data_IF_217767002671
#
_entry.id   IF_217767002671
#
_cell.length_a   1.000
_cell.length_b   1.000
_cell.length_c   1.000
_cell.angle_alpha   90.00
_cell.angle_beta   90.00
_cell.angle_gamma   90.00
#
_symmetry.space_group_name_H-M   'P 1'
#
loop_
_entity.id
_entity.type
_entity.pdbx_description
1 polymer ?
#
# COMPACT_ATOMS: atom_id res chain seq x y z
N UNK A 1 41.43 -18.46 -26.40
CA UNK A 1 39.94 -18.76 -25.45
C UNK A 1 39.39 -17.35 -25.12
N UNK A 2 39.28 -16.00 -26.17
CA UNK A 2 38.76 -15.30 -25.71
C UNK A 2 37.15 -14.73 -26.36
N UNK A 3 36.77 -15.92 -27.10
CA UNK A 3 35.64 -16.22 -28.35
C UNK A 3 34.40 -16.29 -27.33
N UNK A 4 34.20 -17.44 -26.78
CA UNK A 4 33.70 -17.92 -25.72
C UNK A 4 33.03 -17.18 -24.71
N UNK A 5 33.59 -15.95 -24.36
CA UNK A 5 33.69 -15.32 -23.28
C UNK A 5 32.36 -13.82 -23.89
N UNK A 6 32.67 -13.66 -25.40
CA UNK A 6 31.75 -12.71 -26.04
C UNK A 6 30.57 -13.27 -26.27
N UNK A 7 30.42 -14.85 -26.64
CA UNK A 7 28.97 -15.10 -27.10
C UNK A 7 28.19 -15.34 -25.97
N UNK A 8 28.79 -15.37 -24.56
CA UNK A 8 27.99 -15.38 -23.23
C UNK A 8 27.71 -14.32 -22.89
N UNK A 9 28.51 -13.47 -22.98
CA UNK A 9 27.37 -12.06 -22.94
C UNK A 9 26.74 -11.60 -23.32
N UNK A 10 26.65 -11.85 -24.89
CA UNK A 10 25.94 -11.29 -25.58
C UNK A 10 24.19 -11.76 -25.44
N UNK A 11 24.97 -13.55 -25.47
CA UNK A 11 23.38 -14.29 -24.59
C UNK A 11 22.97 -13.39 -23.74
N UNK A 12 23.65 -13.14 -22.49
CA UNK A 12 22.94 -12.76 -21.66
C UNK A 12 22.46 -11.37 -21.44
N UNK A 13 23.03 -10.62 -22.65
CA UNK A 13 22.19 -9.07 -23.09
C UNK A 13 20.92 -9.37 -23.55
N UNK A 14 21.08 -10.72 -24.10
CA UNK A 14 19.68 -10.52 -25.05
C UNK A 14 18.56 -11.40 -23.84
N UNK A 15 18.73 -11.98 -23.10
CA UNK A 15 18.09 -12.78 -22.18
C UNK A 15 17.60 -11.20 -21.30
N UNK A 16 18.58 -10.15 -21.42
CA UNK A 16 17.95 -9.41 -20.09
C UNK A 16 17.46 -7.93 -20.68
N UNK A 17 17.29 -8.04 -22.11
CA UNK A 17 16.21 -7.23 -23.07
C UNK A 17 15.48 -7.51 -23.07
N UNK A 18 14.62 -9.33 -23.01
CA UNK A 18 13.29 -9.89 -23.11
C UNK A 18 12.48 -9.22 -21.80
N UNK A 19 13.57 -9.32 -20.91
CA UNK A 19 12.13 -8.94 -19.68
C UNK A 19 11.91 -7.05 -19.58
N UNK A 20 12.60 -6.70 -20.35
CA UNK A 20 12.52 -5.33 -20.33
C UNK A 20 11.35 -4.28 -21.22
N UNK A 21 10.35 -5.30 -22.16
CA UNK A 21 9.33 -5.04 -22.27
C UNK A 21 7.58 -5.60 -21.59
N UNK A 22 7.85 -4.89 -20.42
CA UNK A 22 6.96 -4.97 -19.87
C UNK A 22 5.82 -3.95 -20.02
N UNK A 23 5.39 -4.17 -20.84
CA UNK A 23 4.35 -3.49 -21.94
C UNK A 23 3.42 -2.32 -20.91
N UNK A 24 3.65 -1.60 -20.82
CA UNK A 24 2.95 -0.58 -19.70
C UNK A 24 1.73 -0.66 -20.74
N UNK A 25 0.88 -1.63 -20.60
CA UNK A 25 -0.44 -1.55 -20.66
C UNK A 25 -1.28 -0.24 -20.02
N UNK A 26 -1.81 0.63 -20.87
CA UNK A 26 -2.40 1.92 -20.32
C UNK A 26 -3.59 1.81 -20.45
N UNK A 27 -3.66 0.36 -19.37
CA UNK A 27 -5.09 -0.14 -18.92
C UNK A 27 -5.52 0.88 -17.70
N UNK A 28 -7.00 1.26 -18.02
CA UNK A 28 -8.00 2.30 -17.31
C UNK A 28 -7.64 1.68 -15.78
N UNK A 29 -6.80 2.43 -14.95
CA UNK A 29 -6.08 2.27 -13.84
C UNK A 29 -7.48 3.08 -13.04
N UNK A 30 -8.10 2.45 -12.13
CA UNK A 30 -8.85 2.67 -11.09
C UNK A 30 -7.80 3.82 -9.75
N UNK A 31 -8.07 4.68 -9.33
CA UNK A 31 -7.44 5.09 -8.75
C UNK A 31 -8.02 5.72 -6.91
N UNK A 32 -7.89 4.56 -6.20
CA UNK A 32 -8.38 4.95 -4.79
C UNK A 32 -6.97 6.17 -4.44
N UNK A 33 -8.57 7.30 -4.71
CA UNK A 33 -7.53 8.27 -3.33
C UNK A 33 -7.43 8.13 -2.19
N UNK A 34 -6.19 7.44 -1.68
CA UNK A 34 -6.18 6.62 -0.12
C UNK A 34 -5.80 8.04 0.76
N UNK A 35 -6.75 8.13 1.19
CA UNK A 35 -6.54 9.20 2.77
C UNK A 35 -5.99 10.47 2.40
N UNK A 36 -6.90 11.13 2.29
CA UNK A 36 -5.95 13.11 2.62
C UNK A 36 -6.52 13.50 4.14
N UNK A 37 -5.76 13.74 5.37
CA UNK A 37 -5.94 14.71 6.31
C UNK A 37 -5.58 15.60 5.75
N UNK A 38 -6.74 16.75 6.12
CA UNK A 38 -6.49 17.85 6.90
C UNK A 38 -6.21 18.47 8.35
N UNK A 39 -5.21 18.72 8.75
CA UNK A 39 -5.89 19.69 9.68
C UNK A 39 -5.30 20.97 8.97
N UNK A 40 -6.13 22.26 9.51
CA UNK A 40 -7.11 22.19 10.70
C UNK A 40 -8.53 22.71 10.70
N UNK A 41 -9.15 22.23 9.48
CA UNK A 41 -10.79 21.90 9.22
C UNK A 41 -11.34 21.30 8.03
N UNK A 42 -12.41 20.96 8.16
CA UNK A 42 -12.88 19.21 7.85
C UNK A 42 -12.92 19.08 6.24
N UNK A 43 -12.51 17.66 6.21
CA UNK A 43 -12.50 16.78 4.66
C UNK A 43 -13.85 16.77 4.54
N UNK A 44 -15.10 16.40 5.76
CA UNK A 44 -16.41 15.86 5.62
C UNK A 44 -17.06 17.08 5.06
N UNK A 45 -18.11 16.39 4.21
CA UNK A 45 -19.20 17.31 3.53
C UNK A 45 -20.13 17.93 4.73
N UNK A 46 -21.24 18.78 4.52
CA UNK A 46 -22.06 19.81 5.76
C UNK A 46 -23.03 18.38 6.72
N UNK A 47 -22.96 17.37 5.87
CA UNK A 47 -23.66 15.93 6.47
C UNK A 47 -22.91 15.15 7.02
N UNK A 48 -21.35 15.49 7.67
CA UNK A 48 -20.66 15.15 8.53
C UNK A 48 -19.85 13.93 7.70
N UNK A 49 -19.52 13.22 8.43
CA UNK A 49 -18.23 11.97 8.25
C UNK A 49 -18.86 10.71 8.86
N UNK A 50 -18.60 9.43 8.06
CA UNK A 50 -19.17 8.30 8.91
C UNK A 50 -18.38 7.84 10.04
N UNK A 51 -18.43 7.47 11.23
CA UNK A 51 -17.09 6.91 12.01
C UNK A 51 -17.21 5.44 11.80
N UNK A 52 -15.98 5.17 11.96
CA UNK A 52 -15.79 3.63 11.41
C UNK A 52 -14.55 3.02 12.39
N UNK A 53 -14.62 1.62 12.56
CA UNK A 53 -14.16 0.80 13.46
C UNK A 53 -12.67 0.70 12.82
N UNK A 54 -11.73 -0.42 13.55
CA UNK A 54 -11.03 -1.55 13.27
C UNK A 54 -11.43 -1.74 11.53
N UNK A 55 -12.53 -2.34 11.68
CA UNK A 55 -13.26 -3.04 10.80
C UNK A 55 -14.40 -2.44 10.43
N UNK A 56 -14.39 -1.84 8.96
CA UNK A 56 -15.62 -1.98 8.49
C UNK A 56 -15.94 -2.13 6.89
N UNK A 57 -17.20 -2.02 6.53
CA UNK A 57 -17.58 -1.96 4.86
C UNK A 57 -17.91 -0.74 4.65
N UNK A 58 -17.50 -0.55 3.06
CA UNK A 58 -18.51 0.49 2.48
C UNK A 58 -18.64 -0.02 1.28
N UNK A 59 -19.58 0.61 0.23
CA UNK A 59 -19.99 0.21 -1.13
C UNK A 59 -19.54 1.28 -2.07
N UNK A 60 -18.34 1.02 -3.11
CA UNK A 60 -18.83 2.09 -4.37
C UNK A 60 -20.03 2.75 -4.71
N UNK A 61 -19.69 4.23 -5.09
CA UNK A 61 -20.78 4.98 -5.14
C UNK A 61 -21.28 4.73 -6.25
N UNK A 62 -22.61 4.31 -6.80
CA UNK A 62 -23.76 4.19 -7.96
C UNK A 62 -23.31 4.39 -9.30
N UNK A 63 -22.30 5.80 -9.62
CA UNK A 63 -21.60 5.88 -10.72
C UNK A 63 -20.56 5.07 -11.06
N UNK A 64 -19.61 4.65 -10.13
CA UNK A 64 -18.32 4.05 -10.15
C UNK A 64 -17.17 5.21 -9.53
N UNK A 65 -17.63 6.33 -9.15
CA UNK A 65 -16.81 7.49 -8.88
C UNK A 65 -16.85 8.29 -7.97
N UNK A 66 -16.31 8.96 -7.35
CA UNK A 66 -16.53 9.70 -6.20
C UNK A 66 -15.63 9.64 -5.21
N UNK A 67 -16.04 10.01 -3.96
CA UNK A 67 -15.50 10.47 -2.47
C UNK A 67 -16.06 9.89 -1.52
N UNK A 68 -16.11 8.54 -0.87
CA UNK A 68 -16.59 8.80 0.13
C UNK A 68 -15.98 9.07 1.50
N UNK A 69 -16.53 9.55 2.93
CA UNK A 69 -15.60 10.05 3.75
C UNK A 69 -16.17 9.96 5.63
N UNK A 70 -15.33 9.53 5.80
CA UNK A 70 -15.24 8.48 7.17
C UNK A 70 -14.49 9.58 7.86
N UNK A 71 -14.44 8.79 9.45
CA UNK A 71 -13.93 9.55 10.57
C UNK A 71 -13.11 8.31 11.20
N UNK A 72 -12.10 8.14 11.99
CA UNK A 72 -11.45 6.92 12.52
C UNK A 72 -12.01 7.27 13.98
N UNK A 73 -13.27 6.00 14.12
CA UNK A 73 -13.53 5.91 15.19
C UNK A 73 -13.50 5.13 16.37
N UNK A 74 -12.42 4.35 16.00
CA UNK A 74 -11.72 3.28 16.34
C UNK A 74 -11.35 3.00 17.99
N UNK A 75 -10.64 4.11 18.36
CA UNK A 75 -10.00 4.45 19.72
C UNK A 75 -8.34 4.43 19.47
N UNK A 76 -7.97 4.17 18.26
CA UNK A 76 -6.36 3.85 17.68
C UNK A 76 -6.04 4.61 16.22
N UNK A 77 -4.89 4.55 16.90
CA UNK A 77 -4.02 5.01 15.26
C UNK A 77 -3.87 4.30 14.39
N UNK A 78 -4.38 4.41 13.27
CA UNK A 78 -3.62 3.51 12.33
C UNK A 78 -2.87 3.69 11.14
N UNK A 79 -1.61 2.38 11.39
CA UNK A 79 -0.44 2.55 10.16
C UNK A 79 -0.37 1.63 9.28
N UNK A 80 -1.70 0.96 9.12
CA UNK A 80 -2.24 0.27 7.62
C UNK A 80 -3.71 0.18 7.66
N UNK A 81 -4.09 0.22 6.10
CA UNK A 81 -4.89 -0.36 5.51
C UNK A 81 -5.76 -1.40 4.39
N UNK A 82 -5.74 -2.15 5.40
CA UNK A 82 -6.10 -3.01 3.88
C UNK A 82 -7.86 -3.12 3.39
N UNK A 83 -8.08 -3.11 2.08
CA UNK A 83 -9.33 -3.13 1.65
C UNK A 83 -9.33 -4.16 0.66
N UNK A 84 -10.29 -5.15 1.08
CA UNK A 84 -10.54 -6.35 0.30
C UNK A 84 -11.80 -6.12 -0.63
N UNK A 85 -12.37 -6.38 -1.75
CA UNK A 85 -13.19 -6.96 -2.80
C UNK A 85 -13.33 -7.98 -3.05
N UNK A 86 -14.69 -8.36 -3.83
CA UNK A 86 -15.33 -9.69 -4.02
C UNK A 86 -14.60 -10.30 -5.24
N UNK A 87 -13.50 -9.83 -5.91
CA UNK A 87 -13.26 -10.15 -7.11
C UNK A 87 -13.67 -10.09 -8.21
N UNK A 88 -14.44 -8.97 -8.61
CA UNK A 88 -15.02 -8.27 -9.92
C UNK A 88 -13.83 -7.42 -10.38
N UNK A 89 -13.00 -6.59 -9.92
CA UNK A 89 -12.10 -6.00 -10.20
C UNK A 89 -10.66 -6.62 -10.30
N UNK A 90 -10.17 -7.04 -11.22
CA UNK A 90 -9.06 -7.68 -10.93
C UNK A 90 -7.52 -6.66 -10.80
N UNK A 91 -6.85 -6.99 -9.83
CA UNK A 91 -5.57 -6.45 -9.26
C UNK A 91 -4.86 -5.42 -10.23
N UNK A 92 -4.54 -5.86 -11.31
CA UNK A 92 -4.06 -5.02 -12.62
C UNK A 92 -4.57 -4.01 -12.92
N UNK A 93 -5.81 -3.68 -12.84
CA UNK A 93 -6.54 -2.97 -13.43
C UNK A 93 -7.06 -1.95 -12.11
N UNK A 94 -6.57 -1.79 -11.09
CA UNK A 94 -6.15 -0.78 -9.87
C UNK A 94 -4.92 -0.09 -9.70
N UNK A 95 -5.13 1.14 -9.71
CA UNK A 95 -3.89 2.16 -9.18
C UNK A 95 -4.54 2.56 -7.65
N UNK A 96 -3.29 3.19 -7.16
CA UNK A 96 -3.50 3.64 -5.90
C UNK A 96 -3.08 4.48 -5.73
N UNK A 97 -3.29 6.01 -5.39
CA UNK A 97 -2.65 7.15 -4.68
C UNK A 97 -3.34 7.49 -3.82
N UNK A 98 -1.91 7.44 -3.03
CA UNK A 98 -2.04 8.14 -1.62
C UNK A 98 -1.37 8.79 -1.00
N UNK A 99 -1.40 9.46 0.40
CA UNK A 99 -0.75 10.50 0.53
C UNK A 99 -0.45 10.64 2.71
N UNK A 100 -0.64 9.44 3.18
CA UNK A 100 -1.25 8.91 4.55
C UNK A 100 -0.29 8.01 5.10
N UNK A 101 0.14 7.34 3.65
CA UNK A 101 0.78 6.06 4.43
C UNK A 101 2.42 5.83 3.03
N UNK A 102 2.95 4.93 3.61
CA UNK A 102 4.00 5.51 2.58
C UNK A 102 4.20 4.22 1.38
N UNK A 103 3.21 3.10 1.23
CA UNK A 103 2.72 2.38 0.42
C UNK A 103 1.72 1.94 -0.12
N UNK A 104 1.48 1.71 -1.13
CA UNK A 104 0.04 1.17 -1.78
C UNK A 104 0.24 -0.33 -2.79
N UNK A 105 -0.02 -1.23 -2.78
CA UNK A 105 -0.06 -2.84 -3.10
C UNK A 105 -1.50 -3.39 -3.25
N UNK A 106 -1.90 -3.64 -4.66
CA UNK A 106 -2.76 -5.09 -4.97
C UNK A 106 -2.36 -5.94 -5.11
N UNK A 107 -3.00 -7.09 -4.54
CA UNK A 107 -2.73 -8.23 -4.94
C UNK A 107 -3.77 -9.29 -5.23
N UNK A 108 -4.12 -9.53 -5.83
CA UNK A 108 -5.12 -11.03 -6.48
C UNK A 108 -5.37 -12.55 -5.35
N UNK A 109 -5.86 -12.79 -4.32
CA UNK A 109 -5.83 -13.50 -3.27
C UNK A 109 -6.74 -15.15 -4.36
N UNK A 110 -6.61 -16.19 -3.32
CA UNK A 110 -6.63 -17.53 -3.90
C UNK A 110 -7.89 -17.43 -4.64
N UNK A 111 -8.85 -17.07 -3.40
CA UNK A 111 -10.32 -16.83 -3.44
C UNK A 111 -10.92 -16.12 -4.73
N UNK A 112 -10.02 -15.39 -5.73
CA UNK A 112 -10.24 -14.57 -6.51
C UNK A 112 -10.60 -13.36 -6.08
N UNK A 113 -11.40 -12.99 -4.57
CA UNK A 113 -11.15 -11.53 -4.31
C UNK A 113 -9.64 -10.59 -4.46
N UNK A 114 -9.54 -9.29 -4.14
CA UNK A 114 -8.47 -8.52 -4.62
C UNK A 114 -8.74 -7.70 -3.12
N UNK A 115 -6.97 -7.80 -2.82
CA UNK A 115 -6.45 -7.25 -1.87
C UNK A 115 -5.89 -5.89 -2.05
N UNK A 116 -6.03 -4.56 -1.55
CA UNK A 116 -5.13 -3.44 -1.65
C UNK A 116 -4.92 -3.15 -0.26
N UNK A 117 -3.42 -3.27 -0.24
CA UNK A 117 -2.80 -2.64 1.09
C UNK A 117 -2.52 -1.20 1.00
N UNK A 118 -2.73 -1.15 2.08
CA UNK A 118 -2.28 0.84 2.00
C UNK A 118 -1.26 1.13 3.47
N UNK A 119 0.06 0.93 3.71
CA UNK A 119 0.94 0.30 4.75
C UNK A 119 2.54 1.57 4.76
N UNK A 120 2.96 1.53 6.30
CA UNK A 120 3.93 2.06 6.45
C UNK A 120 3.55 3.79 7.02
N UNK A 121 4.45 4.08 7.78
CA UNK A 121 4.45 5.51 7.97
C UNK A 121 5.93 6.17 8.15
N UNK A 122 5.98 7.45 7.62
CA UNK A 122 7.23 7.83 7.87
C UNK A 122 7.17 8.77 9.07
N UNK A 123 7.89 8.80 10.37
CA UNK A 123 8.34 9.47 11.24
C UNK A 123 9.04 10.91 10.93
N UNK A 124 8.43 11.96 11.35
CA UNK A 124 8.99 13.12 11.20
C UNK A 124 7.56 13.98 10.91
N UNK A 125 8.25 15.53 10.38
CA UNK A 125 7.35 16.81 9.66
C UNK A 125 6.34 15.83 8.06
N UNK A 126 6.23 14.81 7.86
CA UNK A 126 5.63 14.29 6.70
C UNK A 126 4.54 14.40 6.97
N UNK A 127 3.87 14.46 6.07
CA UNK A 127 2.11 13.99 6.30
C UNK A 127 1.94 12.58 6.37
N UNK A 128 2.59 11.90 5.98
CA UNK A 128 2.64 10.39 6.15
C UNK A 128 2.75 9.42 7.54
N UNK A 129 1.89 9.96 8.69
CA UNK A 129 1.43 9.17 9.28
C UNK A 129 0.60 7.98 10.13
N UNK A 130 0.07 7.99 9.31
CA UNK A 130 -1.27 7.40 9.08
C UNK A 130 -2.57 7.93 9.39
N UNK A 131 -3.37 7.55 9.79
CA UNK A 131 -4.90 7.80 10.25
C UNK A 131 -5.14 8.10 12.05
N UNK A 132 -4.45 8.86 12.43
CA UNK A 132 -4.87 9.32 13.98
C UNK A 132 -6.23 8.72 14.70
N UNK A 133 -6.87 8.83 15.24
CA UNK A 133 -8.01 8.47 16.15
C UNK A 133 -8.51 10.17 16.04
N UNK A 134 -10.00 10.07 15.73
CA UNK A 134 -10.64 11.17 15.79
C UNK A 134 -10.19 11.75 14.50
N UNK A 135 -9.52 11.52 13.54
CA UNK A 135 -9.10 11.59 12.05
C UNK A 135 -9.99 11.46 11.20
N UNK A 136 -10.48 12.27 10.19
CA UNK A 136 -11.13 12.10 9.19
C UNK A 136 -10.23 12.17 7.92
N UNK A 137 -10.97 11.09 7.40
CA UNK A 137 -10.30 10.54 5.60
C UNK A 137 -11.42 10.38 4.77
N UNK A 138 -10.67 10.56 3.37
CA UNK A 138 -11.72 9.89 2.57
C UNK A 138 -10.83 8.70 1.55
N UNK A 139 -11.86 8.09 0.94
CA UNK A 139 -11.98 7.36 0.02
C UNK A 139 -12.49 8.01 -1.29
N UNK A 140 -11.77 8.27 -2.16
CA UNK A 140 -11.97 8.74 -3.72
C UNK A 140 -11.60 7.04 -4.49
N UNK A 141 -12.78 7.32 -5.55
CA UNK A 141 -12.78 6.38 -6.69
C UNK A 141 -13.22 7.34 -8.17
N UNK A 142 -12.23 7.02 -9.10
CA UNK A 142 -11.46 7.55 -9.79
C UNK A 142 -12.21 6.81 -11.15
N UNK A 143 -12.55 7.51 -12.35
CA UNK A 143 -12.25 6.65 -13.22
C UNK A 143 -11.50 6.88 -14.59
N UNK A 144 -10.99 6.47 -15.33
CA UNK A 144 -9.91 6.50 -15.96
C UNK A 144 -10.63 6.39 -17.45
N UNK A 145 -10.37 7.80 -18.38
CA UNK A 145 -10.77 7.21 -20.18
C UNK A 145 -11.95 6.56 -20.32
N UNK A 146 -13.15 6.61 -19.76
CA UNK A 146 -14.67 6.29 -19.83
C UNK A 146 -14.54 4.56 -18.75
N UNK A 147 -13.78 4.23 -18.23
CA UNK A 147 -13.82 3.15 -17.46
C UNK A 147 -13.92 3.66 -15.37
N UNK A 148 -14.93 3.25 -15.34
CA UNK A 148 -15.23 3.29 -13.83
C UNK A 148 -14.81 2.25 -13.23
N UNK A 149 -15.65 2.08 -11.92
CA UNK A 149 -15.63 0.88 -11.02
C UNK A 149 -16.87 0.44 -10.85
N UNK A 150 -17.18 -0.73 -11.04
CA UNK A 150 -18.71 -1.11 -11.31
C UNK A 150 -19.18 -0.37 -9.93
N UNK A 151 -20.27 0.15 -9.81
CA UNK A 151 -21.05 0.81 -8.93
C UNK A 151 -22.34 -0.32 -8.15
N UNK A 152 -21.81 -0.15 -6.68
CA UNK A 152 -22.63 -0.71 -5.28
C UNK A 152 -21.85 -1.98 -5.43
N UNK A 153 -20.05 -1.95 -5.98
CA UNK A 153 -19.52 -2.77 -5.37
C UNK A 153 -18.90 -3.13 -3.78
N UNK A 154 -19.09 -3.57 -2.67
CA UNK A 154 -18.86 -4.06 -1.44
C UNK A 154 -17.44 -4.36 -1.32
N UNK A 155 -16.42 -4.02 -0.32
CA UNK A 155 -15.38 -3.63 0.03
C UNK A 155 -15.43 -3.57 1.57
N UNK A 156 -14.68 -4.54 1.92
CA UNK A 156 -14.18 -4.82 3.49
C UNK A 156 -13.06 -4.27 3.77
N UNK A 157 -12.69 -3.45 4.71
CA UNK A 157 -11.61 -3.08 5.41
C UNK A 157 -11.59 -3.12 6.90
N UNK A 158 -9.72 -3.19 6.56
CA UNK A 158 -9.46 -3.62 7.73
C UNK A 158 -8.17 -3.05 8.39
N UNK A 159 -8.16 -2.08 9.20
CA UNK A 159 -7.16 -1.67 9.78
C UNK A 159 -5.84 -2.19 10.87
N UNK A 160 -5.06 -1.83 10.36
CA UNK A 160 -3.81 -2.28 11.80
C UNK A 160 -3.11 -0.67 12.35
N UNK A 161 -3.11 -1.39 13.46
CA UNK A 161 -3.00 0.05 14.43
C UNK A 161 -1.45 -0.36 15.16
N UNK A 162 -0.30 -0.79 14.99
CA UNK A 162 0.85 -1.49 15.47
C UNK A 162 1.65 -1.64 14.12
N UNK A 163 2.90 -1.01 13.94
CA UNK A 163 4.19 -0.95 13.04
C UNK A 163 4.03 -2.22 13.27
N UNK A 164 4.09 -2.85 11.78
CA UNK A 164 4.16 -4.59 11.71
C UNK A 164 5.46 -4.93 12.48
N UNK A 165 4.89 -5.83 13.21
CA UNK A 165 5.73 -6.68 14.27
C UNK A 165 7.34 -7.51 13.31
N UNK A 166 7.01 -7.42 12.23
CA UNK A 166 8.09 -8.24 11.09
C UNK A 166 9.24 -6.77 10.79
N UNK A 167 9.10 -5.97 10.85
CA UNK A 167 9.69 -4.60 10.72
C UNK A 167 10.58 -4.39 11.98
N UNK A 168 9.59 -4.55 12.99
CA UNK A 168 10.77 -4.20 14.28
C UNK A 168 11.76 -5.51 14.54
N UNK A 169 11.41 -6.35 14.53
CA UNK A 169 11.82 -7.83 14.44
C UNK A 169 13.34 -7.66 14.02
N UNK A 170 13.25 -7.44 12.48
CA UNK A 170 14.14 -7.19 10.91
C UNK A 170 15.03 -6.22 11.87
N UNK A 171 14.76 -4.92 11.77
CA UNK A 171 15.77 -3.88 12.25
C UNK A 171 16.55 -4.35 13.75
N UNK A 172 16.04 -5.15 14.90
CA UNK A 172 16.71 -5.66 15.59
C UNK A 172 17.58 -6.69 15.71
N UNK A 173 16.71 -7.37 15.04
CA UNK A 173 18.11 -8.93 14.34
C UNK A 173 18.75 -8.04 13.49
N UNK A 174 18.67 -7.06 12.59
CA UNK A 174 19.66 -6.34 11.13
C UNK A 174 20.82 -5.70 12.72
N UNK A 175 20.79 -5.13 13.30
CA UNK A 175 21.55 -4.44 14.51
C UNK A 175 22.20 -5.88 15.41
N UNK A 176 21.45 -6.69 15.55
CA UNK A 176 21.88 -7.56 16.19
C UNK A 176 23.19 -8.28 15.32
N UNK A 177 23.15 -8.56 14.25
CA UNK A 177 23.84 -9.17 13.68
C UNK A 177 25.24 -7.92 13.14
N UNK A 178 24.73 -7.36 13.32
CA UNK A 178 26.16 -6.45 12.76
C UNK A 178 26.85 -6.43 13.93
N UNK A 179 26.78 -6.22 15.55
CA UNK A 179 27.24 -5.53 17.05
C UNK A 179 27.44 -7.10 16.83
N UNK A 180 27.19 -8.45 16.45
CA UNK A 180 27.70 -9.78 16.81
C UNK A 180 29.09 -9.69 16.05
N UNK A 181 29.02 -9.29 14.97
CA UNK A 181 30.24 -9.81 14.10
C UNK A 181 31.36 -8.69 14.47
N UNK A 182 31.01 -6.95 15.14
CA UNK A 182 31.79 -6.32 15.98
C UNK A 182 32.51 -6.60 17.26
N UNK A 183 31.98 -7.88 17.66
CA UNK A 183 32.74 -8.72 18.84
C UNK A 183 33.86 -9.55 18.70
N UNK A 184 33.20 -10.58 17.26
CA UNK A 184 34.38 -11.67 16.77
C UNK A 184 35.66 -10.87 16.81
N UNK A 185 35.34 -9.80 15.83
CA UNK A 185 36.60 -9.21 15.28
C UNK A 185 37.59 -9.12 16.35
N UNK A 186 37.35 -8.77 17.65
CA UNK A 186 37.90 -7.96 18.33
C UNK A 186 38.44 -9.09 19.67
N UNK A 187 38.59 -10.38 18.99
CA UNK A 187 38.92 -11.87 19.70
C UNK A 187 39.89 -12.43 18.70
N UNK A 188 40.55 -12.05 18.28
CA UNK A 188 42.44 -12.90 17.90
C UNK A 188 43.34 -12.84 19.23
N UNK A 189 43.63 -13.48 19.61
CA UNK A 189 44.48 -13.89 20.86
C UNK A 189 44.36 -13.53 21.95
N UNK A 190 43.89 -14.86 22.76
CA UNK A 190 44.17 -15.35 23.52
C UNK A 190 44.21 -16.92 23.76
N UNK A 191 45.41 -17.25 22.96
CA UNK A 191 46.15 -18.80 23.35
C UNK A 191 47.29 -18.66 23.34
#
# INVERSE_FOLDING_TARGET
MKISRFCVLILLIVLGAAVAFADSVNDPRIIIHGVSGSSPTPLCPAKGCTGVGMNFSFSVPKHGSGFLFFTNASGKNWTSLTLIENGTVPASAISCIQNLFTSCTTKTLQNGSVEIVLSGIRSGKNPEIGILNGQSFTIGFACLAESCWPGGLDFTAHAGAAPEPGTVALMLTGLGALVSRRKLWKNPFNS
#
